data_IF_949552749581
#
_entry.id   IF_949552749581
#
_cell.length_a   1.000
_cell.length_b   1.000
_cell.length_c   1.000
_cell.angle_alpha   90.00
_cell.angle_beta   90.00
_cell.angle_gamma   90.00
#
_symmetry.space_group_name_H-M   'P 1'
#
loop_
_entity.id
_entity.type
_entity.pdbx_description
1 polymer ?
#
# COMPACT_ATOMS: atom_id res chain seq x y z
N UNK A 1 1.80 -2.99 -14.22
CA UNK A 1 1.16 -3.97 -12.57
C UNK A 1 1.77 -3.44 -11.66
N UNK A 2 1.07 -3.10 -10.71
CA UNK A 2 1.55 -2.11 -9.27
C UNK A 2 2.27 -2.75 -8.46
N UNK A 3 3.10 -2.38 -7.34
CA UNK A 3 4.18 -3.42 -6.42
C UNK A 3 3.94 -2.78 -5.13
N UNK A 4 3.16 -3.56 -3.83
CA UNK A 4 2.55 -3.26 -3.08
C UNK A 4 2.92 -4.27 -1.89
N UNK A 5 3.04 -3.75 -1.22
CA UNK A 5 3.87 -4.59 0.51
C UNK A 5 2.65 -5.09 0.86
N UNK A 6 2.69 -5.80 1.83
CA UNK A 6 1.68 -6.35 2.90
C UNK A 6 1.39 -5.35 4.07
N UNK A 7 1.55 -4.15 4.20
CA UNK A 7 0.71 -3.17 4.70
C UNK A 7 0.29 -2.52 3.99
N UNK A 8 0.21 -2.01 2.67
CA UNK A 8 -0.16 -1.58 1.80
C UNK A 8 -1.57 -2.07 1.83
N UNK A 9 -1.81 -3.54 1.46
CA UNK A 9 -2.49 -4.48 0.48
C UNK A 9 -3.56 -4.68 1.87
N UNK A 10 -3.45 -4.38 3.03
CA UNK A 10 -4.15 -4.15 3.88
C UNK A 10 -5.11 -2.84 4.10
N UNK A 11 -4.04 -1.81 4.30
CA UNK A 11 -4.89 -0.69 3.73
C UNK A 11 -5.68 -0.43 2.47
N UNK A 12 -5.39 -1.17 1.25
CA UNK A 12 -6.48 -1.29 0.22
C UNK A 12 -7.44 -2.26 0.45
N UNK A 13 -7.25 -3.55 1.33
CA UNK A 13 -8.53 -3.81 1.56
C UNK A 13 -9.32 -3.03 2.72
N UNK A 14 -8.77 -2.35 3.32
CA UNK A 14 -9.90 -1.81 4.29
C UNK A 14 -10.46 -0.72 3.52
N UNK A 15 -9.72 -0.01 2.72
CA UNK A 15 -10.25 0.87 1.90
C UNK A 15 -11.54 0.01 1.03
N UNK A 16 -11.57 -0.90 0.16
CA UNK A 16 -12.44 -1.33 -0.14
C UNK A 16 -13.85 -1.57 0.15
N UNK A 17 -13.41 -2.24 2.00
CA UNK A 17 -14.45 -2.42 3.31
C UNK A 17 -15.10 -1.29 3.38
N UNK A 18 -14.79 -0.15 3.04
CA UNK A 18 -15.26 1.22 3.39
C UNK A 18 -15.93 1.54 2.33
N UNK A 19 -15.85 1.35 1.19
CA UNK A 19 -16.14 1.71 0.26
C UNK A 19 -17.61 0.87 0.00
N UNK A 20 -17.40 -0.35 0.08
CA UNK A 20 -18.62 -1.37 0.40
C UNK A 20 -18.76 -1.74 1.81
N UNK A 21 -19.49 -0.91 2.52
CA UNK A 21 -19.75 -1.64 4.01
C UNK A 21 -20.31 -2.91 4.06
N UNK A 22 -21.29 -3.53 3.14
CA UNK A 22 -21.87 -4.34 3.01
C UNK A 22 -21.57 -5.43 2.46
N UNK A 23 -20.51 -5.29 1.72
CA UNK A 23 -19.46 -6.54 0.69
C UNK A 23 -19.57 -7.69 1.39
N UNK A 24 -19.64 -8.94 0.78
CA UNK A 24 -19.20 -10.04 1.20
C UNK A 24 -17.73 -10.38 0.82
N UNK A 25 -17.07 -10.21 1.93
CA UNK A 25 -15.56 -10.08 1.76
C UNK A 25 -14.85 -11.79 1.76
N UNK A 26 -14.76 -12.39 0.46
CA UNK A 26 -14.06 -13.59 0.80
C UNK A 26 -12.82 -13.39 0.54
N UNK A 27 -12.13 -14.49 1.69
CA UNK A 27 -10.77 -14.38 1.52
C UNK A 27 -9.88 -16.25 1.17
N UNK A 28 -8.64 -16.50 0.78
CA UNK A 28 -8.13 -17.56 0.77
C UNK A 28 -7.80 -17.88 2.26
N UNK A 29 -8.44 -19.70 2.61
CA UNK A 29 -8.03 -20.68 3.80
C UNK A 29 -6.79 -21.59 3.25
N UNK A 30 -5.68 -21.23 3.94
CA UNK A 30 -4.30 -21.69 3.66
C UNK A 30 -4.93 -23.30 4.09
N UNK A 31 -3.40 -24.14 3.50
CA UNK A 31 -3.34 -25.70 4.62
C UNK A 31 -2.10 -25.14 5.03
N UNK A 32 -1.27 -26.20 5.98
CA UNK A 32 -0.48 -26.34 6.82
C UNK A 32 0.63 -26.08 5.83
N UNK A 33 0.88 -26.40 4.41
CA UNK A 33 1.98 -25.89 3.88
C UNK A 33 1.95 -24.66 3.09
N UNK A 34 0.77 -23.71 3.12
CA UNK A 34 0.49 -22.23 3.15
C UNK A 34 0.03 -22.19 1.47
N UNK A 35 -0.37 -23.34 0.80
CA UNK A 35 -1.17 -23.98 -0.24
C UNK A 35 -2.47 -23.81 -0.13
N UNK A 36 -3.35 -22.99 -0.86
CA UNK A 36 -4.69 -22.82 -1.03
C UNK A 36 -5.41 -23.72 -1.01
N UNK A 37 -6.22 -24.14 0.40
CA UNK A 37 -7.08 -24.70 0.49
C UNK A 37 -8.84 -24.77 0.51
N UNK A 38 -9.26 -23.52 0.87
CA UNK A 38 -10.29 -23.50 -0.04
C UNK A 38 -10.34 -21.42 -0.13
N UNK A 39 -12.02 -21.18 -0.21
CA UNK A 39 -12.58 -19.53 0.44
C UNK A 39 -13.31 -19.45 1.11
N UNK A 40 -12.90 -18.99 2.05
CA UNK A 40 -14.13 -18.65 3.24
C UNK A 40 -14.42 -17.07 3.11
N UNK A 41 -15.60 -17.03 3.50
CA UNK A 41 -16.44 -15.97 3.82
C UNK A 41 -16.08 -15.27 5.08
N UNK A 42 -15.69 -13.92 5.26
CA UNK A 42 -15.16 -13.62 6.39
C UNK A 42 -16.09 -12.62 7.73
N UNK A 43 -17.17 -12.30 6.60
CA UNK A 43 -17.88 -11.39 7.19
C UNK A 43 -19.32 -11.90 8.30
N UNK A 44 -19.26 -11.74 9.21
CA UNK A 44 -20.65 -12.27 9.86
C UNK A 44 -22.08 -11.68 9.74
N UNK A 45 -22.22 -10.79 9.62
CA UNK A 45 -22.92 -9.85 9.84
C UNK A 45 -23.49 -8.93 8.34
N UNK A 46 -23.68 -9.29 7.15
CA UNK A 46 -24.05 -8.80 5.82
C UNK A 46 -25.71 -9.02 5.90
N UNK A 47 -26.20 -7.95 5.50
CA UNK A 47 -27.48 -7.42 5.05
C UNK A 47 -27.83 -7.67 3.51
N UNK A 48 -26.97 -7.54 3.08
CA UNK A 48 -27.19 -7.46 1.49
C UNK A 48 -26.24 -7.73 0.58
N UNK A 49 -26.63 -8.62 -0.37
CA UNK A 49 -25.98 -9.76 -1.44
C UNK A 49 -25.50 -8.89 -2.35
N UNK A 50 -25.26 -7.77 -2.86
CA UNK A 50 -25.27 -7.45 -4.20
C UNK A 50 -23.73 -7.05 -4.31
N UNK A 51 -22.57 -7.29 -2.96
CA UNK A 51 -21.06 -6.41 -3.58
C UNK A 51 -20.30 -8.23 -3.20
N UNK A 52 -19.07 -8.22 -3.90
CA UNK A 52 -18.44 -9.48 -3.53
C UNK A 52 -16.78 -8.84 -3.18
N UNK A 53 -16.21 -8.64 -2.54
CA UNK A 53 -14.97 -8.43 -2.29
C UNK A 53 -13.99 -9.74 -2.27
N UNK A 54 -13.01 -9.73 -3.11
CA UNK A 54 -12.23 -10.74 -3.74
C UNK A 54 -11.25 -10.63 -3.17
N UNK A 55 -10.45 -11.36 -1.90
CA UNK A 55 -9.25 -10.87 -1.19
C UNK A 55 -8.23 -12.26 -1.96
N UNK A 56 -7.11 -11.32 -2.92
CA UNK A 56 -5.96 -12.80 -3.13
C UNK A 56 -6.06 -13.92 -4.50
N UNK A 57 -7.04 -14.04 -4.60
CA UNK A 57 -7.43 -14.75 -5.53
C UNK A 57 -7.44 -14.51 -7.12
N UNK A 58 -7.44 -15.39 -7.96
CA UNK A 58 -7.07 -14.80 -9.30
C UNK A 58 -8.75 -15.16 -9.83
N UNK A 59 -9.45 -15.83 -9.28
CA UNK A 59 -10.97 -16.41 -10.01
C UNK A 59 -11.49 -16.87 -8.94
N UNK A 60 -12.47 -16.94 -8.87
CA UNK A 60 -13.57 -17.57 -7.78
C UNK A 60 -13.63 -19.03 -8.58
N UNK A 61 -13.81 -18.83 -10.10
CA UNK A 61 -14.50 -20.20 -10.22
C UNK A 61 -13.61 -21.31 -10.79
N UNK A 62 -12.40 -20.77 -10.29
CA UNK A 62 -11.05 -21.81 -10.20
C UNK A 62 -10.80 -22.56 -9.26
N UNK A 63 -12.04 -22.92 -8.29
CA UNK A 63 -11.66 -23.72 -6.79
C UNK A 63 -13.21 -24.13 -6.71
N UNK A 64 -13.27 -25.86 -6.72
CA UNK A 64 -14.16 -26.76 -6.00
C UNK A 64 -14.12 -26.40 -4.75
N UNK A 65 -14.57 -25.98 -4.08
CA UNK A 65 -14.83 -26.27 -2.08
C UNK A 65 -16.72 -25.42 -1.89
N UNK A 66 -17.01 -26.74 -1.51
CA UNK A 66 -18.76 -26.94 -0.65
C UNK A 66 -18.73 -26.91 0.77
N UNK A 67 -19.97 -27.24 1.05
CA UNK A 67 -21.58 -26.30 0.46
C UNK A 67 -22.29 -26.05 2.46
N UNK A 68 -22.18 -24.83 3.00
CA UNK A 68 -22.96 -24.53 4.05
C UNK A 68 -23.29 -23.03 3.84
N UNK A 69 -22.57 -22.05 3.15
CA UNK A 69 -22.97 -21.15 2.98
C UNK A 69 -22.43 -20.08 1.91
N UNK A 70 -22.05 -21.04 0.81
CA UNK A 70 -21.06 -20.46 -0.01
C UNK A 70 -22.23 -20.07 -1.43
N UNK A 71 -22.63 -19.03 -1.71
CA UNK A 71 -23.73 -18.34 -2.79
C UNK A 71 -22.56 -17.95 -3.44
N UNK A 72 -22.35 -18.43 -5.15
CA UNK A 72 -21.67 -17.90 -5.85
C UNK A 72 -22.11 -16.24 -6.13
N UNK A 73 -21.33 -15.31 -6.70
CA UNK A 73 -22.09 -14.30 -7.14
C UNK A 73 -23.00 -14.62 -8.33
N UNK A 74 -24.09 -13.71 -8.23
CA UNK A 74 -25.18 -14.21 -9.62
C UNK A 74 -24.84 -13.27 -10.60
N UNK A 75 -25.05 -13.48 -11.52
CA UNK A 75 -24.81 -12.72 -13.08
C UNK A 75 -25.49 -11.45 -12.60
N UNK A 76 -24.37 -10.35 -12.94
CA UNK A 76 -24.84 -8.71 -12.59
C UNK A 76 -24.45 -8.45 -11.91
N UNK A 77 -24.04 -9.01 -10.60
CA UNK A 77 -23.84 -8.40 -9.21
C UNK A 77 -22.24 -8.18 -9.16
N UNK A 78 -21.80 -6.52 -8.64
CA UNK A 78 -20.82 -6.06 -8.61
C UNK A 78 -19.97 -6.76 -7.81
N UNK A 79 -18.83 -7.72 -8.50
CA UNK A 79 -17.63 -8.26 -7.92
C UNK A 79 -15.99 -7.46 -8.34
N UNK A 80 -15.72 -7.36 -7.38
CA UNK A 80 -14.18 -6.55 -6.87
C UNK A 80 -13.40 -7.64 -6.67
N UNK A 81 -12.29 -7.53 -7.57
CA UNK A 81 -10.98 -8.85 -6.91
C UNK A 81 -9.81 -7.88 -7.03
N UNK A 82 -9.01 -8.13 -5.70
CA UNK A 82 -7.95 -7.95 -5.56
C UNK A 82 -7.03 -9.11 -5.50
N UNK A 83 -6.33 -8.81 -6.60
CA UNK A 83 -4.60 -9.84 -7.35
C UNK A 83 -3.98 -9.06 -6.20
N UNK A 84 -3.44 -10.14 -5.82
CA UNK A 84 -1.64 -10.44 -4.90
C UNK A 84 -1.41 -11.33 -4.70
N UNK A 85 -0.32 -11.48 -4.16
CA UNK A 85 0.10 -12.92 -3.59
C UNK A 85 1.00 -13.24 -2.06
N UNK A 86 0.14 -11.93 -1.37
CA UNK A 86 1.20 -11.45 -0.52
C UNK A 86 0.67 -12.59 0.35
N UNK A 87 -1.03 -12.76 0.91
CA UNK A 87 -1.22 -14.41 1.31
C UNK A 87 -0.65 -14.98 1.54
N UNK A 88 -0.13 -15.42 0.68
CA UNK A 88 0.26 -16.78 0.38
C UNK A 88 1.59 -16.97 0.90
N UNK A 89 2.50 -16.22 0.60
CA UNK A 89 3.86 -15.43 0.86
C UNK A 89 4.62 -14.31 1.56
N UNK A 90 5.25 -13.98 2.56
CA UNK A 90 4.93 -12.52 2.93
C UNK A 90 6.72 -12.09 3.36
N UNK A 91 7.54 -13.21 2.46
CA UNK A 91 8.53 -13.36 1.94
C UNK A 91 8.82 -12.45 0.46
N UNK A 92 10.18 -11.99 0.71
CA UNK A 92 10.54 -11.80 -0.64
C UNK A 92 10.98 -13.17 -1.47
N UNK A 93 10.49 -12.83 -3.01
CA UNK A 93 10.27 -13.71 -3.94
C UNK A 93 11.13 -13.76 -4.79
N UNK A 94 12.07 -13.47 -5.47
CA UNK A 94 13.27 -13.00 -6.43
C UNK A 94 13.95 -13.62 -6.04
N UNK A 95 14.50 -14.56 -7.03
CA UNK A 95 15.66 -14.32 -6.33
C UNK A 95 16.43 -13.98 -8.10
N UNK A 96 16.99 -13.11 -7.71
CA UNK A 96 17.82 -12.31 -9.08
C UNK A 96 19.29 -12.75 -9.22
N UNK A 97 19.46 -13.59 -9.70
CA UNK A 97 21.57 -13.89 -10.02
C UNK A 97 21.77 -12.20 -10.65
N UNK A 98 20.61 -11.92 -11.47
CA UNK A 98 20.88 -10.43 -12.14
C UNK A 98 21.47 -9.53 -10.85
N UNK A 99 21.28 -9.25 -10.03
CA UNK A 99 21.37 -8.37 -8.72
C UNK A 99 23.21 -8.74 -8.63
N UNK A 100 23.36 -9.65 -8.14
CA UNK A 100 24.42 -10.79 -7.66
C UNK A 100 25.33 -10.43 -8.60
N UNK A 101 25.02 -10.63 -10.25
CA UNK A 101 26.46 -10.33 -11.51
C UNK A 101 26.19 -9.14 -11.19
N UNK A 102 25.13 -8.16 -11.20
CA UNK A 102 25.64 -6.42 -11.58
C UNK A 102 26.10 -5.94 -9.99
N UNK A 103 26.37 -6.58 -8.89
CA UNK A 103 27.35 -6.41 -7.65
C UNK A 103 28.67 -6.32 -7.91
N UNK A 104 28.94 -7.42 -8.76
CA UNK A 104 29.70 -8.10 -8.66
C UNK A 104 30.70 -7.50 -10.35
N UNK A 105 29.60 -6.97 -11.30
CA UNK A 105 30.27 -6.55 -12.48
C UNK A 105 30.65 -4.83 -12.39
N UNK A 106 29.83 -4.68 -11.36
CA UNK A 106 30.23 -2.94 -11.00
C UNK A 106 31.09 -2.99 -10.05
N UNK A 107 31.56 -3.88 -8.63
CA UNK A 107 32.02 -3.59 -7.60
C UNK A 107 31.77 -3.03 -6.68
N UNK A 108 30.09 -2.69 -6.38
CA UNK A 108 29.38 -1.66 -5.78
C UNK A 108 28.42 -2.76 -5.47
N UNK A 109 28.06 -2.85 -4.08
CA UNK A 109 26.81 -3.97 -3.72
C UNK A 109 25.64 -2.99 -3.91
N UNK A 110 25.05 -3.47 -4.75
CA UNK A 110 23.76 -3.43 -4.78
C UNK A 110 22.39 -4.30 -4.03
N UNK A 111 20.87 -3.43 -3.62
CA UNK A 111 20.47 -4.21 -2.94
C UNK A 111 18.85 -3.62 -3.92
N UNK A 112 17.96 -4.84 -3.94
CA UNK A 112 16.76 -4.84 -4.59
C UNK A 112 15.44 -4.40 -4.19
N UNK A 113 14.70 -4.32 -4.14
CA UNK A 113 13.24 -4.97 -3.79
C UNK A 113 12.93 -5.97 -4.23
N UNK A 114 12.57 -6.97 -3.10
CA UNK A 114 11.51 -8.24 -3.33
C UNK A 114 12.71 -9.42 -3.45
N UNK A 115 13.85 -8.95 -2.81
CA UNK A 115 15.32 -9.98 -3.59
C UNK A 115 15.17 -10.93 -1.94
N UNK A 116 14.69 -12.21 -2.22
CA UNK A 116 14.64 -13.31 -1.02
C UNK A 116 17.13 -13.34 -0.70
N UNK A 117 16.45 -13.53 0.92
CA UNK A 117 17.92 -13.26 2.08
C UNK A 117 18.47 -12.50 1.83
N UNK A 118 17.98 -11.21 2.24
CA UNK A 118 18.68 -9.99 2.20
C UNK A 118 18.78 -10.06 3.68
N UNK A 119 19.85 -9.23 4.22
CA UNK A 119 19.59 -8.78 6.10
C UNK A 119 18.40 -8.12 6.12
N UNK A 120 17.54 -8.34 7.36
CA UNK A 120 16.25 -7.89 7.90
C UNK A 120 15.75 -6.10 7.71
N UNK A 121 16.92 -5.85 7.67
CA UNK A 121 17.09 -4.24 7.43
C UNK A 121 17.10 -3.60 6.11
N UNK A 122 17.48 -4.45 5.91
CA UNK A 122 18.01 -4.63 3.81
C UNK A 122 16.43 -5.34 3.36
N UNK A 123 15.83 -5.79 3.89
CA UNK A 123 14.79 -6.85 3.05
C UNK A 123 13.54 -5.59 3.14
N UNK A 124 12.93 -5.56 1.73
CA UNK A 124 11.47 -5.68 1.64
C UNK A 124 10.35 -6.43 1.05
N UNK A 125 9.50 -6.80 1.18
CA UNK A 125 8.96 -7.75 0.43
C UNK A 125 7.47 -7.16 -0.10
N UNK A 126 7.29 -7.21 -1.65
CA UNK A 126 6.23 -6.77 -2.10
C UNK A 126 5.92 -7.77 -3.10
N UNK A 127 4.13 -7.35 -3.84
CA UNK A 127 3.82 -8.73 -4.77
C UNK A 127 3.54 -7.77 -5.93
N UNK A 128 3.45 -7.98 -6.96
CA UNK A 128 2.72 -7.45 -8.03
C UNK A 128 0.78 -7.55 -7.47
N UNK A 129 0.25 -6.11 -7.78
CA UNK A 129 -1.30 -5.59 -7.64
C UNK A 129 -1.84 -5.62 -9.08
N UNK A 130 -3.12 -6.11 -8.99
CA UNK A 130 -4.22 -5.85 -9.36
C UNK A 130 -5.40 -5.91 -9.19
N UNK A 131 -6.39 -4.50 -9.31
CA UNK A 131 -8.01 -4.81 -9.39
C UNK A 131 -8.43 -5.03 -10.55
N UNK A 132 -9.31 -5.69 -10.32
CA UNK A 132 -10.57 -6.20 -11.54
C UNK A 132 -11.95 -6.27 -11.07
N UNK A 133 -12.67 -5.68 -11.94
CA UNK A 133 -14.01 -5.63 -11.58
C UNK A 133 -15.22 -6.12 -12.54
N UNK A 134 -16.47 -6.64 -11.77
CA UNK A 134 -17.25 -7.55 -13.09
C UNK A 134 -18.65 -6.67 -12.42
N UNK A 135 -19.69 -6.08 -13.54
CA UNK A 135 -20.78 -5.24 -12.93
C UNK A 135 -21.43 -4.90 -14.41
N UNK A 136 -23.02 -4.98 -14.16
CA UNK A 136 -23.58 -4.62 -15.26
C UNK A 136 -23.45 -2.94 -15.28
N UNK A 137 -23.16 -2.54 -16.77
CA UNK A 137 -22.55 -1.76 -17.27
C UNK A 137 -23.35 -0.60 -16.92
N UNK A 138 -25.01 -0.89 -17.16
CA UNK A 138 -26.06 0.26 -16.97
C UNK A 138 -25.89 -0.07 -15.13
N UNK A 139 -25.27 -0.41 -14.67
CA UNK A 139 -25.74 -0.23 -12.96
C UNK A 139 -24.73 1.32 -12.25
N UNK A 140 -25.72 2.07 -12.16
CA UNK A 140 -24.96 3.81 -12.21
C UNK A 140 -24.71 3.38 -10.66
N UNK A 141 -25.12 2.58 -9.62
CA UNK A 141 -24.93 2.75 -8.20
C UNK A 141 -23.43 2.06 -8.07
N UNK A 142 -22.65 0.99 -8.21
CA UNK A 142 -21.61 0.39 -8.55
C UNK A 142 -20.63 1.05 -8.96
N UNK A 143 -21.34 1.85 -10.56
CA UNK A 143 -20.01 2.86 -11.00
C UNK A 143 -19.71 4.15 -10.36
N UNK A 144 -20.81 4.50 -9.30
CA UNK A 144 -20.70 5.24 -8.44
C UNK A 144 -19.40 4.77 -7.04
N UNK A 145 -19.81 3.68 -6.64
CA UNK A 145 -19.35 3.63 -5.64
C UNK A 145 -17.80 3.09 -5.85
N UNK A 146 -17.50 2.41 -7.60
CA UNK A 146 -16.01 2.22 -8.32
C UNK A 146 -15.50 3.58 -8.42
N UNK A 147 -16.11 4.91 -9.04
CA UNK A 147 -15.16 5.78 -8.63
C UNK A 147 -15.03 6.45 -7.23
N UNK A 148 -15.40 6.38 -6.46
CA UNK A 148 -14.95 7.24 -4.83
C UNK A 148 -14.08 5.83 -4.58
N UNK A 149 -13.84 4.54 -4.73
CA UNK A 149 -12.95 3.06 -4.38
C UNK A 149 -11.85 3.72 -5.38
N UNK A 150 -11.33 4.28 -6.59
CA UNK A 150 -11.00 4.46 -7.41
C UNK A 150 -10.15 5.70 -6.93
N UNK A 151 -10.51 7.21 -6.26
CA UNK A 151 -10.25 7.98 -5.75
C UNK A 151 -9.51 7.68 -4.44
N UNK A 152 -10.18 6.85 -3.86
CA UNK A 152 -9.08 6.54 -2.43
C UNK A 152 -7.92 5.89 -2.50
N UNK A 153 -8.17 5.01 -4.04
CA UNK A 153 -7.05 4.33 -3.86
C UNK A 153 -5.86 4.67 -4.57
N UNK A 154 -6.38 5.74 -5.41
CA UNK A 154 -4.79 6.67 -5.67
C UNK A 154 -3.88 7.40 -4.54
N UNK A 155 -5.14 7.71 -3.70
CA UNK A 155 -4.22 8.23 -2.11
C UNK A 155 -3.07 6.99 -1.64
N UNK A 156 -4.08 5.83 -1.70
CA UNK A 156 -2.66 4.86 -1.34
C UNK A 156 -1.79 4.37 -1.79
N UNK A 157 -1.87 4.50 -3.33
CA UNK A 157 -0.67 4.50 -4.81
C UNK A 157 -0.32 5.61 -5.17
N UNK A 158 0.23 6.93 -4.03
CA UNK A 158 0.20 8.32 -5.10
C UNK A 158 1.56 7.73 -6.65
N UNK A 159 0.99 8.14 -7.59
CA UNK A 159 1.98 8.66 -8.58
C UNK A 159 3.08 9.05 -7.78
N UNK A 160 4.22 8.61 -8.32
CA UNK A 160 5.87 8.19 -7.94
C UNK A 160 6.18 9.03 -8.98
N UNK A 161 7.34 10.25 -9.23
CA UNK A 161 8.35 10.00 -9.95
C UNK A 161 9.51 8.96 -10.06
N UNK A 162 10.04 8.53 -11.02
CA UNK A 162 10.48 7.32 -11.23
C UNK A 162 12.20 7.89 -12.01
N UNK A 163 13.18 7.45 -11.82
CA UNK A 163 14.38 7.12 -12.59
C UNK A 163 14.73 6.22 -13.01
N UNK A 164 14.86 6.17 -14.43
CA UNK A 164 16.18 4.93 -15.06
C UNK A 164 17.54 5.33 -15.04
N UNK A 165 18.56 4.58 -14.19
CA UNK A 165 20.18 4.90 -14.24
C UNK A 165 20.50 3.51 -15.11
N UNK A 166 21.54 4.39 -15.65
CA UNK A 166 22.84 3.24 -16.00
C UNK A 166 23.48 3.05 -14.78
N UNK A 167 23.70 1.95 -14.27
CA UNK A 167 24.46 1.69 -13.20
C UNK A 167 26.01 1.68 -13.38
N UNK A 168 26.64 2.14 -14.30
CA UNK A 168 27.99 2.28 -14.77
C UNK A 168 28.36 3.41 -14.78
N UNK A 169 27.46 4.67 -15.54
CA UNK A 169 28.04 6.09 -15.66
C UNK A 169 27.34 7.24 -14.28
N UNK A 170 26.00 6.42 -13.60
CA UNK A 170 25.46 7.02 -12.86
C UNK A 170 24.24 7.95 -13.65
N UNK A 171 24.30 7.80 -15.03
CA UNK A 171 23.42 8.82 -15.76
C UNK A 171 22.00 8.38 -15.59
N UNK A 172 21.14 9.29 -15.97
CA UNK A 172 19.75 8.88 -16.09
C UNK A 172 19.25 9.13 -17.84
N UNK A 173 18.79 7.38 -17.87
CA UNK A 173 18.34 6.99 -19.20
C UNK A 173 17.15 7.72 -19.29
N UNK A 174 15.91 7.42 -18.54
CA UNK A 174 14.64 7.71 -18.71
C UNK A 174 13.82 8.26 -17.20
N UNK A 175 13.06 9.29 -17.18
CA UNK A 175 12.16 9.66 -16.00
C UNK A 175 10.23 9.36 -16.58
N UNK A 176 10.35 8.79 -15.66
CA UNK A 176 8.59 8.34 -15.71
C UNK A 176 8.10 8.16 -14.58
N UNK A 177 6.37 8.65 -14.94
CA UNK A 177 5.74 8.32 -13.44
C UNK A 177 4.65 7.25 -13.54
N UNK A 178 4.71 6.34 -12.25
CA UNK A 178 3.81 5.50 -11.85
C UNK A 178 3.32 5.44 -10.58
N UNK A 179 1.95 4.80 -10.06
CA UNK A 179 1.84 4.27 -8.30
C UNK A 179 2.77 3.52 -8.23
N UNK A 180 3.20 4.13 -6.69
CA UNK A 180 4.22 2.96 -6.24
C UNK A 180 3.75 3.49 -4.96
N UNK A 181 3.77 1.86 -4.00
CA UNK A 181 3.67 2.20 -2.60
C UNK A 181 4.69 2.95 -1.88
N UNK A 182 4.29 3.63 -1.10
CA UNK A 182 4.87 5.18 0.01
C UNK A 182 6.25 4.23 0.91
N UNK A 183 5.97 2.49 1.24
CA UNK A 183 6.68 2.04 2.18
C UNK A 183 7.75 1.52 1.13
N UNK A 184 7.86 0.82 -0.18
CA UNK A 184 8.47 0.77 -1.16
C UNK A 184 9.12 2.23 -1.66
N UNK A 185 8.60 3.18 -1.69
CA UNK A 185 9.29 4.74 -1.80
C UNK A 185 10.51 4.82 -0.63
N UNK A 186 10.18 4.78 0.32
CA UNK A 186 10.43 5.69 1.77
C UNK A 186 12.04 4.11 1.89
N UNK A 187 11.77 3.17 1.94
CA UNK A 187 12.43 2.06 1.41
C UNK A 187 13.57 2.34 0.65
N UNK A 188 13.39 2.69 -0.48
CA UNK A 188 14.46 2.90 -1.51
C UNK A 188 15.23 4.22 -1.15
N UNK A 189 14.41 5.05 -0.27
CA UNK A 189 15.41 6.86 -0.03
C UNK A 189 16.36 6.27 1.14
N UNK A 190 15.70 5.08 1.99
CA UNK A 190 16.70 5.10 2.82
C UNK A 190 18.22 4.92 2.83
N UNK A 191 18.76 4.39 1.72
CA UNK A 191 20.21 4.41 1.16
C UNK A 191 20.60 4.25 -0.28
N UNK A 192 21.56 4.36 -0.60
CA UNK A 192 21.90 5.11 -1.73
C UNK A 192 22.10 3.80 -3.09
N UNK A 193 21.92 2.65 -2.09
CA UNK A 193 22.53 1.20 -2.88
C UNK A 193 20.75 0.43 -2.88
N UNK A 194 19.72 1.19 -2.70
CA UNK A 194 18.57 0.67 -2.68
C UNK A 194 17.66 0.70 -3.90
N UNK A 195 17.26 0.10 -4.64
CA UNK A 195 16.63 -0.01 -5.90
C UNK A 195 15.41 -0.80 -5.90
N UNK A 196 13.95 -0.31 -6.88
CA UNK A 196 13.26 -0.87 -7.11
C UNK A 196 12.89 -2.16 -8.61
N UNK A 197 14.33 -2.12 -8.68
CA UNK A 197 14.85 -3.32 -10.23
C UNK A 197 16.03 -2.82 -10.47
N UNK A 198 16.75 -4.01 -10.45
CA UNK A 198 18.35 -3.93 -11.65
C UNK A 198 17.86 -4.75 -12.64
N UNK A 199 18.28 -4.35 -13.78
CA UNK A 199 18.10 -5.38 -14.95
C UNK A 199 19.33 -5.15 -16.26
N UNK A 200 19.54 -6.00 -17.26
CA UNK A 200 19.91 -5.70 -18.28
C UNK A 200 19.31 -6.14 -19.31
N UNK A 201 19.23 -4.86 -20.32
CA UNK A 201 18.44 -5.52 -21.39
C UNK A 201 19.06 -6.62 -22.69
N UNK A 202 20.43 -6.24 -22.46
CA UNK A 202 21.13 -7.40 -23.48
C UNK A 202 22.20 -7.63 -22.91
N UNK A 203 23.47 -8.95 -23.56
CA UNK A 203 24.01 -9.62 -22.59
C UNK A 203 25.58 -8.85 -22.90
N UNK A 204 25.31 -7.78 -23.22
CA UNK A 204 26.89 -6.76 -23.55
C UNK A 204 26.07 -5.28 -22.83
N UNK A 205 24.76 -4.91 -22.56
CA UNK A 205 24.10 -3.84 -22.48
C UNK A 205 24.63 -3.23 -21.26
N UNK A 206 24.61 -2.07 -20.62
CA UNK A 206 24.66 -1.45 -19.36
C UNK A 206 23.75 -2.17 -18.43
N UNK A 207 24.11 -2.16 -17.17
CA UNK A 207 23.09 -2.61 -16.13
C UNK A 207 22.68 -1.37 -15.54
N UNK A 208 21.05 -1.50 -15.94
CA UNK A 208 20.16 -0.01 -15.48
C UNK A 208 19.41 -0.07 -14.19
N UNK A 209 19.49 0.29 -13.21
CA UNK A 209 18.80 0.54 -12.09
C UNK A 209 17.52 1.33 -11.82
N UNK A 210 16.35 0.91 -11.76
CA UNK A 210 15.02 2.00 -10.96
C UNK A 210 15.27 2.59 -10.02
N UNK A 211 15.06 3.57 -9.78
CA UNK A 211 14.76 3.89 -8.19
C UNK A 211 13.55 5.83 -8.38
N UNK A 212 13.16 5.95 -7.18
CA UNK A 212 12.40 7.08 -7.00
C UNK A 212 13.35 8.15 -7.55
N UNK A 213 12.56 9.37 -8.02
CA UNK A 213 13.47 10.06 -8.28
C UNK A 213 13.82 11.08 -6.78
N UNK A 214 14.64 11.92 -6.44
CA UNK A 214 14.38 12.56 -5.66
C UNK A 214 13.73 13.81 -5.69
N UNK A 215 12.90 14.34 -4.97
CA UNK A 215 12.33 15.19 -4.53
C UNK A 215 13.56 16.53 -4.89
N UNK A 216 13.15 17.00 -6.42
CA UNK A 216 14.04 18.09 -6.42
C UNK A 216 13.80 19.28 -5.22
N UNK A 217 14.55 19.89 -4.28
CA UNK A 217 14.00 20.74 -3.30
C UNK A 217 12.71 20.95 -3.28
N UNK A 218 11.77 20.91 -2.59
CA UNK A 218 10.86 21.45 -2.04
C UNK A 218 11.21 22.46 -1.37
N UNK A 219 12.09 23.73 -2.12
CA UNK A 219 12.40 25.18 -1.42
C UNK A 219 11.72 25.22 -0.54
N UNK A 220 12.34 25.16 1.09
CA UNK A 220 12.28 24.88 2.29
C UNK A 220 11.48 26.45 2.42
N UNK A 221 10.66 26.94 1.62
CA UNK A 221 9.71 28.10 1.73
C UNK A 221 7.89 27.90 2.10
N UNK A 222 7.51 26.54 2.61
CA UNK A 222 6.15 25.97 3.09
C UNK A 222 6.15 25.97 4.46
N UNK A 223 7.14 25.73 5.10
CA UNK A 223 7.43 25.64 6.61
C UNK A 223 7.33 26.93 7.50
N UNK A 224 7.23 28.07 6.83
CA UNK A 224 6.81 29.55 7.66
C UNK A 224 6.01 30.03 7.32
N UNK A 225 4.56 29.53 7.66
CA UNK A 225 3.68 30.22 8.22
C UNK A 225 4.15 31.46 9.02
N UNK A 226 3.85 32.71 8.59
CA UNK A 226 4.17 33.53 9.64
C UNK A 226 2.60 33.72 10.21
N UNK A 227 2.80 33.70 11.76
CA UNK A 227 2.41 33.73 12.82
C UNK A 227 1.22 34.94 12.70
N UNK A 228 -0.21 34.77 12.16
CA UNK A 228 -1.15 35.98 12.35
C UNK A 228 -0.51 36.80 13.68
N UNK A 229 -0.69 37.89 13.31
CA UNK A 229 -0.30 39.18 14.79
C UNK A 229 -1.53 39.11 15.74
N UNK A 230 -1.62 39.10 16.86
CA UNK A 230 -2.56 39.38 17.76
C UNK A 230 -3.12 40.62 17.90
N UNK A 231 -4.34 40.72 18.01
CA UNK A 231 -5.07 42.03 17.98
C UNK A 231 -6.23 41.43 18.88
N UNK A 232 -6.72 42.05 20.27
CA UNK A 232 -6.54 43.25 20.17
C UNK A 232 -6.54 43.56 22.02
N UNK A 233 -5.55 44.36 22.34
CA UNK A 233 -5.69 45.06 23.60
C UNK A 233 -6.86 44.80 24.65
N UNK A 234 -6.49 44.27 25.77
CA UNK A 234 -7.63 45.04 27.04
C UNK A 234 -6.93 45.10 28.05
N UNK A 235 -6.77 45.81 28.74
CA UNK A 235 -6.98 46.54 30.40
C UNK A 235 -5.91 46.46 31.09
N UNK A 236 -5.12 46.88 31.88
CA UNK A 236 -4.95 46.92 33.34
C UNK A 236 -5.87 47.52 34.06
N UNK A 237 -5.82 46.57 35.00
CA UNK A 237 -6.42 46.96 36.29
C UNK A 237 -5.62 45.57 37.74
N UNK A 238 -4.64 45.77 38.12
CA UNK A 238 -4.70 46.04 39.81
C UNK A 238 -5.27 46.01 40.75
N UNK A 239 -4.60 45.23 41.62
CA UNK A 239 -4.37 45.13 42.72
C UNK A 239 -6.09 44.92 43.38
N UNK A 240 -6.17 43.63 44.29
CA UNK A 240 -5.93 43.38 45.85
C UNK A 240 -6.41 42.20 46.11
N UNK A 241 -5.25 41.96 47.82
CA UNK A 241 -6.03 41.18 48.19
C UNK A 241 -6.75 40.55 48.66
N UNK A 242 -7.24 39.07 48.93
CA UNK A 242 -6.82 38.36 50.64
C UNK A 242 -7.50 37.34 50.49
N UNK A 243 -6.67 36.31 51.58
CA UNK A 243 -6.67 35.19 51.66
C UNK A 243 -8.04 35.03 52.50
N UNK A 244 -8.01 33.33 52.01
CA UNK A 244 -9.00 32.18 53.14
C UNK A 244 -9.46 31.30 52.61
N UNK A 245 -8.62 29.89 52.94
CA UNK A 245 -9.30 29.01 53.77
C UNK A 245 -10.03 27.81 53.19
N UNK A 246 -10.37 26.99 53.18
CA UNK A 246 -10.89 25.50 53.59
C UNK A 246 -11.56 24.02 52.49
N UNK A 247 -10.51 23.27 52.96
CA UNK A 247 -10.41 22.02 52.79
C UNK A 247 -11.13 21.31 51.99
N UNK A 248 -10.92 19.77 51.69
CA UNK A 248 -10.93 18.91 50.89
C UNK A 248 -12.42 18.16 51.04
N UNK A 249 -13.11 17.08 50.06
CA UNK A 249 -13.60 16.02 50.21
C UNK A 249 -13.14 15.31 48.80
N UNK A 250 -12.62 14.09 49.03
CA UNK A 250 -12.94 12.81 48.46
C UNK A 250 -14.43 12.60 47.93
N UNK A 251 -14.29 11.77 46.97
CA UNK A 251 -15.31 10.23 47.10
C UNK A 251 -14.90 9.70 45.87
N UNK A 252 -14.02 8.46 45.58
CA UNK A 252 -14.19 7.12 44.80
C UNK A 252 -14.95 6.08 45.79
N UNK A 253 -16.05 6.06 44.82
CA UNK A 253 -15.90 4.24 44.36
C UNK A 253 -17.15 3.65 43.47
N UNK A 254 -16.57 2.29 42.89
CA UNK A 254 -16.69 1.48 42.36
C UNK A 254 -17.77 1.73 41.25
#
# INVERSE_FOLDING_TARGET
MDRITLETSRVILKVCTQAFPNAILVRPVLDEKFRLKELAEVTTDVTDDGVWLIDGTTSVADKKTCPSRYVLPTEGQLQIHLRFNLWKWPRPRYSQRSCEIASQDLGRKLIVAGLSGMPKDEEVAFSSFQISTQFPTSDFAARAGLSVLGDALKAVLPEAGLKQVNLDTDQVVATFTQPLDLALYQWCKSGPNRWLEVTRESGDGPWLGVCPECPRHITRAALQSPIPPNSPRRRNRSDRHRRLTGHPNTWKTR
#
